data_IF_886000236183
#
_entry.id   IF_886000236183
#
_cell.length_a   1.000
_cell.length_b   1.000
_cell.length_c   1.000
_cell.angle_alpha   90.00
_cell.angle_beta   90.00
_cell.angle_gamma   90.00
#
_symmetry.space_group_name_H-M   'P 1'
#
loop_
_entity.id
_entity.type
_entity.pdbx_description
1 polymer ?
#
# COMPACT_ATOMS: atom_id res chain seq x y z
N UNK A 1 15.02 11.30 -38.73
CA UNK A 1 14.43 12.34 -38.80
C UNK A 1 14.46 12.94 -37.63
N UNK A 2 15.19 14.45 -37.63
CA UNK A 2 15.81 15.70 -36.56
C UNK A 2 14.11 16.09 -36.39
N UNK A 3 13.91 16.21 -34.73
CA UNK A 3 13.12 16.94 -33.95
C UNK A 3 13.08 18.43 -34.35
N UNK A 4 12.37 19.38 -34.49
CA UNK A 4 12.69 20.91 -34.46
C UNK A 4 13.37 21.06 -32.75
N UNK A 5 14.30 21.79 -32.78
CA UNK A 5 14.84 22.01 -31.33
C UNK A 5 13.77 22.68 -30.56
N UNK A 6 12.96 23.68 -31.03
CA UNK A 6 11.77 24.62 -30.52
C UNK A 6 10.69 23.23 -29.36
N UNK A 7 10.46 22.37 -30.14
CA UNK A 7 9.68 21.15 -29.57
C UNK A 7 10.41 20.73 -28.84
N UNK A 8 11.30 19.84 -28.95
CA UNK A 8 12.32 19.17 -27.72
C UNK A 8 12.64 20.45 -26.25
N UNK A 9 12.69 21.57 -26.57
CA UNK A 9 12.71 22.11 -25.49
C UNK A 9 10.91 22.34 -24.80
N UNK A 10 10.32 22.29 -25.36
CA UNK A 10 8.62 22.86 -25.16
C UNK A 10 8.36 21.17 -23.92
N UNK A 11 8.56 20.08 -24.91
CA UNK A 11 8.85 18.50 -24.66
C UNK A 11 9.85 18.46 -22.54
N UNK A 12 11.11 18.91 -23.03
CA UNK A 12 11.24 19.06 -21.73
C UNK A 12 11.19 19.66 -20.79
N UNK A 13 10.81 21.53 -20.95
CA UNK A 13 9.86 22.12 -20.19
C UNK A 13 8.69 20.91 -19.04
N UNK A 14 7.48 20.58 -20.22
CA UNK A 14 6.39 20.10 -19.97
C UNK A 14 7.25 18.82 -18.65
N UNK A 15 8.08 18.56 -19.09
CA UNK A 15 8.68 16.64 -18.56
C UNK A 15 8.92 17.45 -16.77
N UNK A 16 9.59 18.29 -16.92
CA UNK A 16 9.66 19.30 -15.49
C UNK A 16 8.80 19.56 -14.23
N UNK A 17 7.97 20.13 -15.51
CA UNK A 17 6.32 20.69 -14.86
C UNK A 17 5.78 19.68 -13.88
N UNK A 18 5.42 18.40 -14.76
CA UNK A 18 5.13 16.98 -14.68
C UNK A 18 5.38 16.38 -13.42
N UNK A 19 6.95 16.39 -13.32
CA UNK A 19 7.42 15.89 -12.28
C UNK A 19 8.01 16.74 -11.37
N UNK A 20 7.63 18.04 -11.40
CA UNK A 20 7.53 18.42 -10.31
C UNK A 20 6.28 18.31 -9.71
N UNK A 21 4.93 18.37 -10.37
CA UNK A 21 3.20 18.25 -9.81
C UNK A 21 3.26 16.78 -9.24
N UNK A 22 3.81 16.05 -9.69
CA UNK A 22 3.91 14.50 -8.94
C UNK A 22 4.47 14.63 -7.92
N UNK A 23 5.88 15.04 -7.41
CA UNK A 23 6.88 15.55 -6.69
C UNK A 23 5.94 15.87 -5.31
N UNK A 24 5.27 17.21 -5.60
CA UNK A 24 4.50 18.06 -4.60
C UNK A 24 2.74 17.00 -4.25
N UNK A 25 2.11 16.48 -5.32
CA UNK A 25 1.03 15.78 -5.14
C UNK A 25 1.74 14.45 -4.19
N UNK A 26 2.81 14.07 -4.51
CA UNK A 26 3.40 12.63 -3.65
C UNK A 26 3.82 12.84 -2.25
N UNK A 27 4.50 14.42 -2.19
CA UNK A 27 4.80 14.91 -0.78
C UNK A 27 3.58 15.01 0.24
N UNK A 28 2.68 15.39 -0.65
CA UNK A 28 1.30 16.03 0.18
C UNK A 28 0.34 14.81 0.38
N UNK A 29 0.58 13.39 0.03
CA UNK A 29 0.04 12.46 -0.02
C UNK A 29 0.74 11.56 1.31
N UNK A 30 1.78 11.44 1.18
CA UNK A 30 2.90 11.32 2.36
C UNK A 30 2.84 12.39 3.75
N UNK A 31 2.61 13.51 3.88
CA UNK A 31 1.97 14.23 5.02
C UNK A 31 0.91 13.55 5.35
N UNK A 32 -0.26 13.31 4.54
CA UNK A 32 -1.20 12.96 5.08
C UNK A 32 -1.18 11.35 5.45
N UNK A 33 -0.47 10.26 4.83
CA UNK A 33 -0.28 9.30 5.88
C UNK A 33 0.69 9.37 6.92
N UNK A 34 1.86 10.28 7.19
CA UNK A 34 2.47 10.28 8.42
C UNK A 34 1.32 10.69 9.28
N UNK A 35 0.39 11.75 9.56
CA UNK A 35 -0.36 12.54 9.96
C UNK A 35 -1.27 11.34 10.71
N UNK A 36 -2.23 10.08 9.49
CA UNK A 36 -3.25 9.24 10.01
C UNK A 36 -2.23 7.99 10.95
N UNK A 37 -0.83 8.10 10.35
CA UNK A 37 -0.03 6.68 11.17
C UNK A 37 0.26 7.72 12.57
N UNK A 38 0.99 8.68 12.61
CA UNK A 38 1.14 8.84 13.87
C UNK A 38 -0.38 9.15 14.72
N UNK A 39 -1.29 9.62 14.66
CA UNK A 39 -2.41 9.08 15.27
C UNK A 39 -2.62 7.64 15.80
N UNK A 40 -2.34 6.59 14.75
CA UNK A 40 -2.19 5.08 15.29
C UNK A 40 -1.10 5.21 15.70
N UNK A 41 -0.22 5.18 16.03
CA UNK A 41 0.95 5.37 16.27
C UNK A 41 0.61 5.61 18.42
N UNK A 42 0.32 6.67 18.45
CA UNK A 42 -0.31 7.39 19.74
C UNK A 42 -1.67 6.46 20.24
N UNK A 43 -2.15 5.78 19.46
CA UNK A 43 -3.06 4.68 19.92
C UNK A 43 -2.88 3.32 20.15
N UNK A 44 -1.58 2.73 19.80
CA UNK A 44 -0.93 1.72 19.99
C UNK A 44 0.72 2.21 20.49
N UNK A 45 0.71 1.82 21.72
CA UNK A 45 2.29 1.78 22.42
C UNK A 45 2.95 0.88 22.51
N UNK A 46 4.11 0.48 21.75
CA UNK A 46 4.86 -0.14 22.10
C UNK A 46 5.17 -1.55 20.91
N UNK A 47 4.85 -1.23 19.41
CA UNK A 47 5.09 -2.66 19.05
C UNK A 47 6.22 -2.32 18.16
N UNK A 48 7.33 -3.21 17.41
CA UNK A 48 8.25 -3.13 16.76
C UNK A 48 7.65 -3.06 15.48
N UNK A 49 6.96 -3.57 14.56
CA UNK A 49 6.66 -3.04 13.22
C UNK A 49 6.26 -1.76 13.19
N UNK A 50 5.68 -1.17 14.31
CA UNK A 50 5.05 0.45 13.97
C UNK A 50 6.58 0.98 13.81
N UNK A 51 7.67 0.38 14.42
CA UNK A 51 9.18 1.46 13.56
C UNK A 51 9.41 1.30 11.46
N UNK A 52 9.28 0.19 11.45
CA UNK A 52 9.22 -0.33 9.41
C UNK A 52 8.40 0.68 9.06
N UNK A 53 7.16 0.90 9.69
CA UNK A 53 6.25 1.75 8.90
C UNK A 53 6.15 3.50 8.84
N UNK A 54 7.40 3.71 10.20
CA UNK A 54 7.23 5.23 10.28
C UNK A 54 8.82 5.11 9.31
N UNK A 55 9.50 4.14 9.39
CA UNK A 55 10.92 4.21 8.31
C UNK A 55 10.51 4.14 6.95
N UNK A 56 9.42 3.63 6.47
CA UNK A 56 9.02 3.40 5.12
C UNK A 56 8.62 5.16 4.91
N UNK A 57 7.82 5.68 5.40
CA UNK A 57 7.45 7.05 5.57
C UNK A 57 7.64 7.61 5.35
N UNK A 58 9.34 7.80 6.27
CA UNK A 58 10.27 8.69 6.14
C UNK A 58 10.84 8.76 4.66
N UNK A 59 11.30 7.41 4.31
CA UNK A 59 11.62 7.67 3.16
C UNK A 59 11.14 7.74 1.60
N UNK A 60 9.59 7.76 1.69
CA UNK A 60 8.91 8.27 1.55
C UNK A 60 8.45 9.80 1.30
N UNK A 61 9.14 10.69 1.94
CA UNK A 61 8.92 12.01 2.45
C UNK A 61 10.24 12.10 1.72
N UNK A 62 11.71 12.14 2.26
CA UNK A 62 12.57 12.45 1.30
C UNK A 62 12.47 12.00 -0.06
N UNK A 63 12.08 11.07 -0.41
CA UNK A 63 12.36 10.34 -2.07
C UNK A 63 10.99 11.98 -2.80
N UNK A 64 10.19 12.20 -2.07
CA UNK A 64 8.89 13.05 -2.87
C UNK A 64 9.52 14.71 -2.60
N UNK A 65 10.54 14.79 -1.44
CA UNK A 65 11.34 16.32 -1.25
C UNK A 65 12.11 16.05 -2.89
N UNK A 66 12.84 15.07 -2.82
CA UNK A 66 13.94 14.75 -4.03
C UNK A 66 13.66 15.00 -4.96
N UNK A 67 12.43 14.52 -5.18
CA UNK A 67 11.46 14.86 -6.73
C UNK A 67 11.30 16.18 -7.09
N UNK A 68 10.83 17.15 -6.29
CA UNK A 68 10.47 18.18 -5.96
C UNK A 68 11.36 19.02 -6.97
N UNK A 69 13.05 18.91 -5.94
CA UNK A 69 14.42 19.77 -5.97
C UNK A 69 14.78 19.68 -7.42
N UNK A 70 14.26 18.28 -7.76
CA UNK A 70 15.12 17.97 -9.25
C UNK A 70 13.79 18.60 -10.44
N UNK A 71 12.27 18.73 -10.08
CA UNK A 71 11.53 18.93 -10.99
C UNK A 71 12.14 20.83 -10.84
N UNK A 72 12.42 21.49 -10.02
CA UNK A 72 12.37 22.53 -9.85
C UNK A 72 13.86 23.02 -10.30
N UNK A 73 15.18 21.76 -10.55
CA UNK A 73 16.34 21.89 -11.44
C UNK A 73 15.84 22.24 -12.82
N UNK A 74 14.99 21.09 -13.27
CA UNK A 74 14.30 20.99 -14.64
C UNK A 74 13.55 22.54 -14.99
N UNK A 75 12.57 22.63 -14.52
CA UNK A 75 12.01 24.27 -15.25
C UNK A 75 12.83 25.45 -14.88
N UNK A 76 13.77 25.31 -13.94
CA UNK A 76 15.01 26.65 -14.11
C UNK A 76 15.74 26.35 -14.92
N UNK A 77 16.42 25.48 -15.13
CA UNK A 77 17.35 25.16 -16.29
C UNK A 77 17.35 25.52 -17.73
N UNK A 78 15.62 24.92 -17.64
CA UNK A 78 15.05 24.90 -19.28
C UNK A 78 14.76 26.67 -19.71
N UNK A 79 14.15 26.89 -18.58
CA UNK A 79 13.97 28.60 -18.67
C UNK A 79 15.33 29.57 -19.30
N UNK A 80 15.99 29.32 -17.96
CA UNK A 80 17.32 30.43 -17.99
C UNK A 80 18.36 29.49 -18.77
N UNK A 81 18.70 28.27 -19.27
CA UNK A 81 19.52 27.72 -20.18
C UNK A 81 20.07 27.76 -19.83
N UNK A 82 20.31 27.06 -18.52
CA UNK A 82 21.93 26.82 -17.35
C UNK A 82 22.08 25.05 -17.80
N UNK A 83 23.28 25.03 -18.25
CA UNK A 83 22.95 23.64 -19.22
C UNK A 83 23.75 23.00 -17.44
N UNK A 84 24.15 23.28 -16.53
CA UNK A 84 24.84 22.43 -14.93
C UNK A 84 23.12 21.73 -14.70
N UNK A 85 22.46 23.08 -14.83
CA UNK A 85 20.70 22.89 -14.18
C UNK A 85 20.33 21.37 -15.18
N UNK A 86 20.58 21.49 -16.52
CA UNK A 86 19.59 20.87 -16.96
C UNK A 86 20.64 19.22 -16.89
N UNK A 87 21.93 18.73 -16.67
CA UNK A 87 22.27 17.87 -16.45
C UNK A 87 22.05 17.08 -14.95
N UNK A 88 22.11 18.39 -13.79
CA UNK A 88 21.47 17.91 -12.72
C UNK A 88 20.22 17.09 -13.34
N UNK A 89 19.36 17.62 -13.48
CA UNK A 89 18.03 17.45 -13.96
C UNK A 89 18.00 16.42 -14.64
N UNK A 90 19.00 15.56 -15.51
CA UNK A 90 19.10 14.24 -16.13
C UNK A 90 19.69 12.84 -14.92
N UNK A 91 20.53 13.55 -14.32
CA UNK A 91 21.44 13.40 -13.47
C UNK A 91 19.64 12.41 -12.58
N UNK A 92 19.40 13.56 -12.30
CA UNK A 92 18.15 13.01 -10.80
C UNK A 92 16.90 12.30 -11.84
N UNK A 93 16.93 12.46 -13.18
CA UNK A 93 15.69 11.42 -13.82
C UNK A 93 16.16 10.16 -14.13
N UNK A 94 17.43 9.44 -14.00
CA UNK A 94 18.34 8.49 -13.92
C UNK A 94 17.58 7.77 -12.81
N UNK A 95 18.44 8.54 -11.74
CA UNK A 95 18.24 8.06 -10.18
C UNK A 95 16.83 7.87 -9.94
N UNK A 96 15.96 8.24 -10.60
CA UNK A 96 14.44 8.17 -10.64
C UNK A 96 13.34 6.70 -11.33
N UNK A 97 14.16 6.83 -12.31
CA UNK A 97 14.29 5.26 -12.99
C UNK A 97 14.50 4.70 -12.22
N UNK A 98 15.79 4.06 -11.83
CA UNK A 98 16.28 3.24 -11.14
C UNK A 98 15.54 2.87 -10.10
N UNK A 99 15.21 3.68 -9.27
CA UNK A 99 14.10 3.76 -7.90
C UNK A 99 12.83 2.80 -8.47
N UNK A 100 12.18 3.36 -9.73
CA UNK A 100 10.98 3.04 -10.29
C UNK A 100 11.28 1.41 -10.85
N UNK A 101 12.28 1.15 -11.65
CA UNK A 101 12.67 -0.36 -11.61
C UNK A 101 12.47 -1.22 -10.56
N UNK A 102 13.20 -0.45 -9.47
CA UNK A 102 13.14 -1.72 -7.88
C UNK A 102 11.69 -1.71 -7.38
N UNK A 103 10.74 -0.58 -7.71
CA UNK A 103 9.63 -0.84 -7.80
C UNK A 103 9.19 -1.78 -8.08
N UNK A 104 8.99 -1.81 -9.84
CA UNK A 104 8.65 -2.44 -10.64
C UNK A 104 9.14 -4.42 -10.07
N UNK A 105 9.68 -4.12 -9.91
CA UNK A 105 11.15 -5.29 -9.25
C UNK A 105 10.25 -5.89 -8.25
N UNK A 106 10.20 -5.42 -7.18
CA UNK A 106 9.40 -5.34 -5.89
C UNK A 106 7.94 -5.34 -6.06
N UNK A 107 7.36 -4.86 -6.69
CA UNK A 107 5.74 -5.04 -7.34
C UNK A 107 5.33 -6.22 -7.74
N UNK A 108 6.07 -7.07 -8.76
CA UNK A 108 6.16 -8.53 -9.28
C UNK A 108 6.60 -9.49 -8.39
N UNK A 109 7.34 -9.34 -7.70
CA UNK A 109 7.96 -9.78 -6.79
C UNK A 109 6.82 -10.23 -5.49
N UNK A 110 6.67 -9.28 -5.31
CA UNK A 110 5.46 -9.48 -3.85
C UNK A 110 4.31 -10.02 -4.25
N UNK A 111 4.02 -9.77 -5.82
CA UNK A 111 2.89 -10.42 -6.54
C UNK A 111 2.63 -11.43 -7.07
N UNK A 112 3.56 -12.21 -7.20
CA UNK A 112 4.34 -13.46 -6.94
C UNK A 112 4.22 -14.94 -5.78
N UNK A 113 5.12 -13.72 -4.84
CA UNK A 113 5.08 -14.79 -3.83
C UNK A 113 3.81 -14.78 -2.85
N UNK A 114 2.86 -13.86 -2.85
CA UNK A 114 1.87 -13.81 -2.36
C UNK A 114 0.56 -14.51 -3.11
N UNK A 115 0.68 -14.86 -4.59
CA UNK A 115 0.18 -15.73 -5.57
C UNK A 115 0.76 -17.34 -5.27
N UNK A 116 1.88 -17.36 -4.83
CA UNK A 116 2.11 -18.76 -4.40
C UNK A 116 1.58 -19.04 -2.93
N UNK A 117 1.33 -18.61 -2.40
CA UNK A 117 0.09 -18.54 -0.97
C UNK A 117 -1.58 -18.74 -1.35
N UNK A 118 -1.76 -18.58 -2.55
CA UNK A 118 -2.77 -18.42 -2.92
C UNK A 118 -2.88 -19.48 -3.63
N UNK A 119 -2.46 -20.31 -4.27
CA UNK A 119 -2.25 -21.53 -5.02
C UNK A 119 -3.14 -22.67 -4.31
N UNK A 120 -3.64 -23.49 -4.63
CA UNK A 120 -4.86 -24.63 -3.98
C UNK A 120 -4.24 -25.75 -2.96
N UNK A 121 -3.02 -25.53 -3.50
CA UNK A 121 -2.30 -26.89 -2.62
C UNK A 121 -1.79 -26.53 -1.19
N UNK A 122 -1.94 -24.81 -0.98
CA UNK A 122 -1.56 -24.40 0.35
C UNK A 122 -2.78 -24.48 1.37
N UNK A 123 -3.65 -24.51 0.66
CA UNK A 123 -5.59 -24.11 0.90
C UNK A 123 -5.76 -25.50 1.71
N UNK A 124 -5.50 -26.57 1.63
CA UNK A 124 -6.02 -27.92 1.67
C UNK A 124 -5.51 -28.52 2.82
N UNK A 125 -4.36 -27.52 3.67
CA UNK A 125 -3.76 -28.11 5.01
C UNK A 125 -4.60 -27.20 5.95
N UNK A 126 -5.34 -27.57 6.71
CA UNK A 126 -5.72 -26.29 7.88
C UNK A 126 -4.55 -26.56 8.90
N UNK A 127 -3.32 -27.15 8.76
CA UNK A 127 -2.11 -27.37 9.44
C UNK A 127 -1.47 -25.99 8.92
N UNK A 128 -1.08 -26.22 7.90
CA UNK A 128 -0.02 -24.71 6.78
C UNK A 128 -0.69 -23.05 7.73
N UNK A 129 -2.17 -23.05 7.49
CA UNK A 129 -2.92 -21.66 8.19
C UNK A 129 -1.96 -21.67 9.65
N UNK A 130 -2.19 -23.20 10.65
CA UNK A 130 -2.18 -22.85 11.72
C UNK A 130 -0.65 -22.74 12.03
N UNK A 131 0.69 -23.15 11.66
CA UNK A 131 2.08 -23.01 11.73
C UNK A 131 2.09 -22.12 11.52
N UNK A 132 1.70 -21.19 10.64
CA UNK A 132 1.93 -19.35 10.55
C UNK A 132 1.15 -19.29 11.62
N UNK A 133 1.16 -19.29 13.24
CA UNK A 133 0.23 -18.75 13.80
C UNK A 133 0.91 -16.91 13.89
N UNK A 134 0.02 -16.44 13.31
CA UNK A 134 -0.12 -15.35 13.23
C UNK A 134 -1.04 -14.82 13.66
N UNK A 135 -0.94 -13.58 15.33
CA UNK A 135 -1.83 -13.16 16.44
C UNK A 135 -3.38 -13.39 15.52
N UNK A 136 -3.27 -13.05 14.88
CA UNK A 136 -5.06 -12.98 14.08
C UNK A 136 -5.42 -14.55 13.91
N UNK A 137 -4.86 -15.69 13.75
CA UNK A 137 -5.31 -16.83 13.64
C UNK A 137 -6.13 -17.34 15.04
N UNK A 138 -4.98 -17.13 16.28
CA UNK A 138 -5.27 -17.81 17.75
C UNK A 138 -6.55 -16.58 17.97
N UNK A 139 -6.74 -15.68 17.95
CA UNK A 139 -7.72 -14.53 18.22
C UNK A 139 -9.04 -14.89 17.57
N UNK A 140 -8.88 -14.93 16.29
CA UNK A 140 -10.19 -15.26 15.59
C UNK A 140 -10.64 -16.44 15.98
N UNK A 141 -9.82 -18.01 16.60
CA UNK A 141 -10.12 -19.07 17.25
C UNK A 141 -10.85 -18.50 18.78
N UNK A 142 -10.06 -18.00 19.31
CA UNK A 142 -10.40 -17.56 20.84
C UNK A 142 -12.10 -16.52 20.50
N UNK A 143 -12.16 -15.94 19.94
CA UNK A 143 -13.40 -14.83 19.90
C UNK A 143 -14.37 -15.82 19.23
N UNK A 144 -14.20 -16.56 18.06
CA UNK A 144 -15.13 -17.36 17.98
C UNK A 144 -15.97 -18.20 18.99
N UNK A 145 -14.98 -19.04 20.02
CA UNK A 145 -15.77 -19.50 21.00
C UNK A 145 -16.28 -18.12 22.02
N UNK A 146 -15.78 -17.15 22.40
CA UNK A 146 -16.33 -16.25 23.33
C UNK A 146 -17.80 -15.96 22.88
N UNK A 147 -18.15 -15.72 21.60
CA UNK A 147 -18.83 -14.96 21.61
C UNK A 147 -20.49 -15.83 20.99
N UNK A 148 -21.61 -15.76 21.77
CA UNK A 148 -22.36 -16.35 22.31
C UNK A 148 -22.25 -17.68 23.37
N UNK A 149 -21.46 -17.19 24.17
CA UNK A 149 -21.49 -18.04 25.18
C UNK A 149 -22.05 -17.85 26.21
N UNK A 150 -21.79 -18.54 27.47
CA UNK A 150 -21.97 -17.75 28.81
C UNK A 150 -21.58 -16.87 29.28
N UNK A 151 -20.52 -16.43 28.78
CA UNK A 151 -19.42 -14.93 29.54
C UNK A 151 -20.04 -14.23 28.32
N UNK A 152 -20.04 -14.29 27.37
CA UNK A 152 -20.85 -13.45 26.42
C UNK A 152 -21.89 -13.83 25.91
N UNK A 153 -22.90 -13.75 26.26
CA UNK A 153 -24.73 -13.84 25.41
C UNK A 153 -24.81 -12.78 24.29
N UNK A 154 -25.18 -13.26 23.03
CA UNK A 154 -25.35 -12.44 22.39
C UNK A 154 -27.12 -12.36 21.43
N UNK A 155 -26.84 -10.94 20.59
CA UNK A 155 -28.20 -10.62 20.15
C UNK A 155 -28.18 -11.19 18.47
N UNK A 156 -28.66 -12.59 18.39
CA UNK A 156 -29.05 -12.75 17.18
C UNK A 156 -30.02 -13.54 16.68
N UNK A 157 -30.24 -13.08 15.07
CA UNK A 157 -30.99 -13.17 14.47
C UNK A 157 -31.13 -14.34 13.61
N UNK A 158 -31.67 -15.36 13.23
CA UNK A 158 -31.75 -16.47 12.56
C UNK A 158 -31.63 -16.49 11.09
N UNK A 159 -31.46 -14.98 10.69
CA UNK A 159 -31.68 -14.29 9.41
C UNK A 159 -30.31 -15.27 8.36
N UNK A 160 -29.05 -15.39 8.90
CA UNK A 160 -27.81 -15.28 8.24
C UNK A 160 -27.10 -16.63 8.89
N UNK A 161 -27.36 -17.79 8.48
CA UNK A 161 -26.51 -18.93 8.98
C UNK A 161 -27.44 -20.09 9.94
N UNK A 162 -26.52 -21.00 10.60
CA UNK A 162 -26.65 -21.76 11.63
C UNK A 162 -25.83 -21.50 13.10
N UNK A 163 -26.33 -20.77 13.98
CA UNK A 163 -25.18 -21.20 15.22
C UNK A 163 -25.20 -22.62 15.20
N UNK A 164 -23.85 -22.98 16.11
CA UNK A 164 -23.58 -24.35 16.48
C UNK A 164 -24.46 -24.46 17.22
N UNK A 165 -25.17 -25.81 17.75
CA UNK A 165 -26.21 -26.51 18.86
C UNK A 165 -26.01 -26.03 20.47
N UNK A 166 -24.63 -26.12 20.77
CA UNK A 166 -24.02 -25.60 22.04
C UNK A 166 -24.78 -23.96 22.22
N UNK A 167 -23.88 -23.14 21.11
CA UNK A 167 -24.39 -21.93 21.11
C UNK A 167 -25.50 -21.24 21.10
N UNK A 168 -26.97 -21.79 20.76
CA UNK A 168 -27.79 -21.36 20.34
C UNK A 168 -28.73 -21.01 22.13
N UNK A 169 -27.86 -21.90 23.19
CA UNK A 169 -28.49 -21.45 24.56
C UNK A 169 -28.49 -20.19 25.24
N UNK A 170 -27.25 -19.29 24.01
CA UNK A 170 -26.82 -17.87 24.79
C UNK A 170 -27.17 -16.94 23.67
N UNK A 171 -27.65 -17.78 22.66
CA UNK A 171 -28.06 -16.50 21.52
C UNK A 171 -29.77 -16.10 22.05
N UNK A 172 -30.02 -14.82 22.31
CA UNK A 172 -31.31 -13.74 22.07
C UNK A 172 -31.76 -13.01 20.77
N UNK A 173 -32.86 -13.65 20.44
CA UNK A 173 -33.44 -13.20 19.37
C UNK A 173 -34.05 -11.62 19.47
N UNK A 174 -34.05 -11.47 20.74
CA UNK A 174 -35.73 -10.51 21.15
C UNK A 174 -34.34 -9.30 22.23
N UNK A 175 -33.64 -9.36 22.23
CA UNK A 175 -32.58 -8.93 23.28
C UNK A 175 -31.74 -8.01 22.55
N UNK A 176 -32.00 -6.81 22.13
CA UNK A 176 -30.66 -6.17 21.08
C UNK A 176 -29.91 -5.05 21.98
N UNK A 177 -29.76 -5.41 23.08
CA UNK A 177 -28.52 -4.81 24.02
C UNK A 177 -27.57 -5.72 23.94
N UNK A 178 -28.23 -7.18 23.89
CA UNK A 178 -26.90 -7.85 23.94
C UNK A 178 -25.46 -7.73 22.39
N UNK A 179 -24.43 -8.04 23.00
CA UNK A 179 -23.22 -8.17 21.64
C UNK A 179 -23.82 -8.58 20.74
N UNK A 180 -23.39 -7.95 19.38
CA UNK A 180 -23.18 -8.24 17.70
C UNK A 180 -22.52 -8.79 17.44
N UNK A 181 -20.78 -8.12 18.46
CA UNK A 181 -19.43 -8.55 18.09
C UNK A 181 -18.82 -8.93 18.84
N UNK A 182 -17.80 -9.27 18.79
CA UNK A 182 -16.99 -9.74 19.88
C UNK A 182 -16.50 -8.97 21.02
N UNK A 183 -16.30 -7.34 19.75
CA UNK A 183 -15.40 -7.02 20.87
C UNK A 183 -16.56 -5.72 21.92
N UNK A 184 -17.49 -6.24 21.86
CA UNK A 184 -18.85 -6.11 22.43
C UNK A 184 -19.14 -6.18 23.86
N UNK A 185 -18.31 -7.46 24.33
CA UNK A 185 -18.14 -8.18 25.26
C UNK A 185 -17.13 -7.28 26.54
N UNK A 186 -18.11 -8.01 27.70
CA UNK A 186 -17.06 -6.66 28.78
C UNK A 186 -16.06 -7.90 28.70
N UNK A 187 -16.05 -9.15 28.91
CA UNK A 187 -14.86 -10.17 29.18
C UNK A 187 -13.50 -9.69 27.81
N UNK A 188 -14.02 -9.85 26.87
CA UNK A 188 -12.99 -9.55 25.73
C UNK A 188 -12.54 -7.70 26.07
N UNK A 189 -12.90 -7.13 26.23
CA UNK A 189 -12.75 -5.85 26.41
C UNK A 189 -11.83 -5.48 28.03
N UNK A 190 -11.90 -6.03 29.19
CA UNK A 190 -11.24 -6.01 30.39
C UNK A 190 -9.79 -7.25 29.62
N UNK A 191 -9.79 -8.38 29.51
CA UNK A 191 -8.73 -9.12 29.42
C UNK A 191 -8.23 -8.87 28.21
N UNK A 192 -8.42 -8.39 27.41
CA UNK A 192 -7.40 -8.21 26.04
C UNK A 192 -6.51 -6.78 25.78
N UNK A 193 -5.02 -7.05 25.45
CA UNK A 193 -4.35 -5.86 25.03
C UNK A 193 -5.05 -5.06 24.35
N UNK A 194 -4.35 -4.00 23.92
CA UNK A 194 -4.27 -2.66 22.87
C UNK A 194 -4.47 -3.36 21.26
N UNK A 195 -3.06 -4.32 21.36
CA UNK A 195 -2.98 -5.04 20.00
C UNK A 195 -3.88 -6.03 20.01
N UNK A 196 -4.27 -6.56 20.49
CA UNK A 196 -5.33 -7.67 20.09
C UNK A 196 -6.49 -6.75 19.90
N UNK A 197 -6.72 -5.71 21.07
CA UNK A 197 -8.32 -4.92 20.06
C UNK A 197 -8.16 -4.46 18.78
N UNK A 198 -6.81 -3.93 18.74
CA UNK A 198 -6.27 -3.56 17.12
C UNK A 198 -7.15 -4.46 15.92
N UNK A 199 -6.00 -5.51 16.24
CA UNK A 199 -6.24 -6.83 15.12
C UNK A 199 -7.93 -6.82 15.08
N UNK A 200 -8.67 -7.14 16.20
CA UNK A 200 -9.83 -7.67 16.50
C UNK A 200 -10.74 -6.29 15.73
N UNK A 201 -10.90 -5.02 15.38
CA UNK A 201 -10.77 -4.10 15.02
C UNK A 201 -10.66 -4.05 13.44
N UNK A 202 -9.26 -4.38 12.92
CA UNK A 202 -9.04 -4.21 11.54
C UNK A 202 -9.82 -5.81 10.88
N UNK A 203 -10.06 -6.70 11.79
CA UNK A 203 -10.65 -7.72 11.10
C UNK A 203 -12.13 -7.54 10.70
N UNK A 204 -12.68 -6.99 12.23
CA UNK A 204 -14.35 -6.37 11.64
C UNK A 204 -14.26 -5.67 10.47
N UNK A 205 -13.23 -4.50 10.18
CA UNK A 205 -13.64 -3.38 9.26
C UNK A 205 -12.90 -4.14 7.60
N UNK A 206 -11.94 -5.70 7.75
CA UNK A 206 -12.15 -6.43 6.55
C UNK A 206 -13.36 -6.89 6.25
N UNK A 207 -14.21 -7.51 7.34
CA UNK A 207 -15.16 -8.78 7.64
C UNK A 207 -16.55 -7.68 6.84
N UNK A 208 -16.67 -6.22 7.20
CA UNK A 208 -17.49 -5.37 6.82
C UNK A 208 -17.22 -4.78 5.77
N UNK A 209 -16.20 -4.70 4.95
CA UNK A 209 -15.39 -4.26 3.33
C UNK A 209 -15.77 -5.40 2.39
N UNK A 210 -15.36 -6.73 2.68
CA UNK A 210 -15.97 -7.82 2.12
C UNK A 210 -16.39 -8.75 2.40
N UNK A 211 -16.92 -8.34 3.04
CA UNK A 211 -17.90 -10.01 3.75
C UNK A 211 -17.82 -11.50 3.60
N UNK A 212 -16.10 -11.36 4.00
CA UNK A 212 -15.67 -12.80 4.13
C UNK A 212 -15.85 -13.14 5.63
N UNK A 213 -15.98 -14.35 6.49
CA UNK A 213 -15.83 -14.69 7.51
C UNK A 213 -14.57 -15.64 7.63
N UNK A 214 -14.30 -15.62 9.20
CA UNK A 214 -13.48 -16.34 9.91
C UNK A 214 -11.74 -15.86 9.22
N UNK A 215 -10.40 -16.01 10.50
CA UNK A 215 -9.42 -15.62 9.57
C UNK A 215 -8.92 -17.26 8.32
N UNK A 216 -8.41 -17.75 8.70
CA UNK A 216 -8.46 -19.11 7.96
C UNK A 216 -9.37 -19.99 7.60
N UNK A 217 -10.41 -20.15 8.76
CA UNK A 217 -11.63 -21.23 8.53
C UNK A 217 -12.83 -20.64 8.08
N UNK A 218 -13.45 -20.46 6.92
CA UNK A 218 -14.61 -19.78 7.17
C UNK A 218 -15.65 -20.36 7.89
N UNK A 219 -16.26 -18.84 8.48
CA UNK A 219 -17.48 -19.21 9.58
C UNK A 219 -18.96 -19.03 8.61
N UNK A 220 -20.18 -19.45 9.15
CA UNK A 220 -21.38 -18.99 9.00
C UNK A 220 -21.75 -17.49 9.09
N UNK A 221 -20.64 -16.79 9.75
CA UNK A 221 -20.88 -15.63 10.45
C UNK A 221 -20.05 -14.81 11.05
N UNK A 222 -20.08 -13.32 10.60
CA UNK A 222 -19.06 -12.28 10.84
C UNK A 222 -18.89 -11.97 12.14
N UNK A 223 -18.10 -12.43 12.64
CA UNK A 223 -17.73 -12.40 14.43
C UNK A 223 -17.47 -11.03 14.80
N UNK A 224 -16.33 -10.50 13.97
CA UNK A 224 -15.87 -9.15 14.49
C UNK A 224 -16.81 -8.02 13.71
N UNK A 225 -17.28 -8.16 13.10
CA UNK A 225 -18.17 -6.99 12.32
C UNK A 225 -19.72 -7.32 12.94
N UNK A 226 -20.51 -7.94 12.47
CA UNK A 226 -21.82 -7.44 12.95
C UNK A 226 -22.71 -9.75 13.00
N UNK A 227 -22.30 -10.63 13.60
CA UNK A 227 -23.12 -11.59 13.69
C UNK A 227 -24.62 -11.56 12.82
N UNK A 228 -25.26 -10.68 12.61
CA UNK A 228 -26.47 -10.60 11.73
C UNK A 228 -26.46 -9.60 10.43
N UNK A 229 -24.65 -9.92 9.99
CA UNK A 229 -24.55 -9.56 8.87
C UNK A 229 -25.03 -10.74 7.94
N UNK A 230 -25.68 -9.91 6.52
CA UNK A 230 -25.77 -11.53 5.59
C UNK A 230 -24.34 -11.12 4.96
N UNK A 231 -23.96 -13.19 5.24
CA UNK A 231 -23.02 -13.77 4.50
C UNK A 231 -23.36 -14.09 2.84
N UNK A 232 -22.79 -13.40 2.08
CA UNK A 232 -22.78 -13.93 0.55
C UNK A 232 -22.26 -14.85 0.64
N UNK A 233 -21.40 -15.39 1.05
CA UNK A 233 -20.39 -16.04 0.81
C UNK A 233 -19.87 -17.28 1.82
N UNK A 234 -20.17 -18.05 2.67
CA UNK A 234 -19.90 -18.93 3.72
C UNK A 234 -18.63 -19.55 3.30
N UNK A 235 -17.71 -19.54 2.23
CA UNK A 235 -16.71 -20.35 2.22
C UNK A 235 -15.36 -19.56 1.85
N UNK A 236 -16.10 -18.11 2.17
CA UNK A 236 -14.92 -17.21 1.73
C UNK A 236 -13.83 -16.67 3.20
N UNK A 237 -12.85 -17.00 3.41
CA UNK A 237 -12.04 -16.80 4.34
C UNK A 237 -11.32 -15.07 4.11
N UNK A 238 -11.23 -14.61 5.01
CA UNK A 238 -10.85 -13.37 5.03
C UNK A 238 -9.27 -13.03 4.81
N UNK A 239 -8.57 -13.98 4.99
CA UNK A 239 -7.17 -14.23 4.29
C UNK A 239 -6.96 -13.96 3.42
N UNK A 240 -7.89 -15.00 2.66
CA UNK A 240 -7.64 -15.17 1.37
C UNK A 240 -8.09 -14.14 0.04
N UNK A 241 -9.12 -13.21 0.53
CA UNK A 241 -9.37 -11.77 0.13
C UNK A 241 -8.58 -11.06 0.40
N UNK A 242 -7.75 -10.92 1.53
CA UNK A 242 -6.58 -9.73 1.82
C UNK A 242 -5.37 -9.84 1.12
N UNK A 243 -5.18 -11.66 0.97
CA UNK A 243 -3.78 -12.34 0.27
C UNK A 243 -4.03 -11.58 -1.57
N UNK A 244 -5.38 -12.34 -2.23
CA UNK A 244 -5.72 -11.73 -3.31
C UNK A 244 -5.85 -10.08 -3.75
N UNK A 245 -5.93 -9.49 -2.68
CA UNK A 245 -6.12 -7.91 -2.72
C UNK A 245 -4.36 -7.53 -2.87
N UNK A 246 -4.06 -8.03 -2.13
CA UNK A 246 -2.26 -7.63 -2.13
C UNK A 246 -1.34 -7.94 -3.41
N UNK A 247 -2.43 -9.19 -3.77
CA UNK A 247 -1.41 -9.60 -4.97
C UNK A 247 -1.88 -8.43 -5.95
N UNK A 248 -3.22 -8.90 -6.44
CA UNK A 248 -3.38 -7.20 -7.42
C UNK A 248 -3.11 -6.47 -6.91
N UNK A 249 -2.79 -5.60 -6.00
CA UNK A 249 -2.21 -4.50 -5.76
C UNK A 249 -0.94 -4.49 -6.25
N UNK A 250 0.31 -5.58 -5.56
CA UNK A 250 1.18 -5.88 -5.59
C UNK A 250 1.64 -5.85 -7.71
N UNK A 251 0.70 -6.46 -8.09
CA UNK A 251 0.72 -6.40 -9.87
C UNK A 251 0.41 -5.16 -10.08
N UNK A 252 -0.91 -3.97 -9.96
CA UNK A 252 -1.21 -3.00 -10.19
C UNK A 252 -0.08 -1.82 -10.16
N UNK A 253 0.77 -2.12 -9.08
CA UNK A 253 2.14 -1.40 -8.54
C UNK A 253 3.12 -1.67 -9.76
N UNK A 254 3.45 -2.47 -9.78
CA UNK A 254 4.72 -3.26 -10.67
C UNK A 254 4.29 -2.40 -12.65
N UNK A 255 3.08 -2.69 -12.62
CA UNK A 255 2.31 -1.94 -14.03
C UNK A 255 2.50 -0.45 -14.26
N UNK A 256 1.74 0.17 -12.88
CA UNK A 256 2.45 1.45 -12.87
C UNK A 256 3.57 1.51 -13.01
N UNK A 257 4.39 0.70 -12.08
CA UNK A 257 6.29 1.49 -12.63
C UNK A 257 6.71 1.33 -13.90
N UNK A 258 6.53 0.09 -14.35
CA UNK A 258 6.86 -0.13 -15.70
C UNK A 258 6.39 0.65 -16.91
N UNK A 259 5.01 1.36 -16.72
CA UNK A 259 4.72 2.27 -17.30
C UNK A 259 5.60 3.72 -16.87
N UNK A 260 5.42 4.13 -15.66
CA UNK A 260 6.15 5.44 -15.57
C UNK A 260 7.55 5.25 -15.96
N UNK A 261 8.39 4.35 -16.09
CA UNK A 261 9.70 3.98 -16.51
C UNK A 261 9.65 3.67 -17.87
N UNK A 262 8.38 3.08 -18.68
CA UNK A 262 9.08 3.87 -20.12
C UNK A 262 8.98 5.03 -20.88
N UNK A 263 7.90 5.99 -19.79
CA UNK A 263 7.63 6.98 -20.53
C UNK A 263 9.17 7.56 -20.07
N UNK A 264 9.53 7.90 -18.90
CA UNK A 264 10.75 8.67 -18.48
C UNK A 264 12.08 7.96 -19.64
N UNK A 265 12.41 6.67 -19.84
CA UNK A 265 13.31 6.60 -20.62
C UNK A 265 13.27 7.11 -21.93
N UNK A 266 11.82 6.96 -22.66
CA UNK A 266 11.60 7.83 -23.85
C UNK A 266 12.41 9.64 -23.46
N UNK A 267 11.32 9.77 -22.32
CA UNK A 267 11.90 12.02 -22.02
C UNK A 267 13.80 11.78 -21.95
N UNK A 268 14.59 10.93 -20.88
CA UNK A 268 15.73 11.12 -20.70
C UNK A 268 15.98 11.02 -21.89
N UNK A 269 15.73 10.28 -23.12
CA UNK A 269 16.60 9.99 -24.51
C UNK A 269 16.27 11.17 -25.36
N UNK A 270 15.16 11.78 -25.39
CA UNK A 270 14.83 13.21 -25.75
C UNK A 270 15.71 13.90 -24.97
N UNK A 271 15.89 14.84 -23.67
CA UNK A 271 16.88 15.64 -23.24
C UNK A 271 18.53 15.21 -23.61
N UNK A 272 18.73 13.80 -23.85
CA UNK A 272 19.98 13.45 -24.41
C UNK A 272 20.45 14.04 -25.63
N UNK A 273 19.01 13.83 -26.40
CA UNK A 273 19.47 14.31 -27.92
C UNK A 273 19.67 15.93 -28.44
N UNK A 274 18.62 16.38 -26.89
CA UNK A 274 18.47 18.08 -26.86
C UNK A 274 19.72 18.45 -26.18
N UNK A 275 20.79 17.70 -25.58
CA UNK A 275 21.74 17.94 -24.86
C UNK A 275 22.91 17.77 -26.40
N UNK A 276 22.92 16.97 -26.61
CA UNK A 276 23.71 16.64 -27.87
C UNK A 276 23.39 17.68 -29.20
N UNK A 277 22.74 17.56 -28.93
CA UNK A 277 22.52 18.61 -30.54
C UNK A 277 23.24 19.84 -31.35
N UNK A 278 23.45 19.27 -32.30
CA UNK A 278 24.55 19.95 -32.82
C UNK A 278 24.71 21.63 -33.25
N UNK A 279 23.33 22.21 -33.26
CA UNK A 279 23.20 23.70 -32.70
C UNK A 279 23.62 24.31 -31.93
N UNK A 280 24.05 23.21 -30.67
CA UNK A 280 24.54 23.54 -29.14
C UNK A 280 25.87 23.49 -29.90
N UNK A 281 26.98 22.79 -30.68
CA UNK A 281 27.75 22.88 -30.58
C UNK A 281 28.91 23.97 -30.87
N UNK A 282 27.86 24.88 -31.70
CA UNK A 282 28.73 26.66 -31.44
C UNK A 282 28.80 27.24 -30.84
N UNK A 283 28.08 27.15 -29.63
CA UNK A 283 27.97 27.44 -28.40
C UNK A 283 29.38 27.01 -27.42
N UNK A 284 30.50 26.93 -27.69
CA UNK A 284 31.55 27.36 -26.79
C UNK A 284 31.44 26.30 -25.82
N UNK A 285 31.09 25.27 -25.47
CA UNK A 285 31.05 23.60 -24.63
C UNK A 285 32.58 22.96 -24.77
N UNK A 286 32.98 22.58 -26.07
CA UNK A 286 34.29 22.34 -26.69
C UNK A 286 35.34 23.27 -26.26
N UNK A 287 35.24 24.49 -26.55
CA UNK A 287 36.15 25.64 -26.65
C UNK A 287 36.61 26.05 -24.50
N UNK A 288 35.26 25.58 -24.33
CA UNK A 288 35.43 26.10 -22.96
C UNK A 288 36.21 24.79 -22.17
N UNK A 289 36.17 23.29 -22.24
CA UNK A 289 36.94 21.97 -21.82
C UNK A 289 38.02 22.25 -22.90
N UNK A 290 38.67 22.76 -23.75
CA UNK A 290 39.58 23.02 -24.28
C UNK A 290 40.69 23.94 -24.34
N UNK A 291 40.52 24.26 -22.95
CA UNK A 291 41.42 25.81 -22.65
C UNK A 291 42.43 25.22 -23.08
N UNK A 292 43.22 25.24 -24.40
CA UNK A 292 44.28 26.04 -24.74
C UNK A 292 44.37 27.11 -24.65
N UNK A 293 44.92 27.55 -23.21
CA UNK A 293 46.17 28.61 -23.03
C UNK A 293 46.87 28.84 -24.41
N UNK A 294 46.60 30.13 -24.66
CA UNK A 294 47.79 30.56 -25.26
C UNK A 294 48.73 31.86 -24.11
#
# INVERSE_FOLDING_TARGET
MCMPIGILRCVVSIEAWIVMICGIAAFIFTMIMQIHYSLMLQAYEGESWMLFGQGMLTAFWLFSSYIIINGVCGVVGGQHKKPCLLLVFNVGNIIIIIAFILLMVIGYVLADETRKLTDQDYQQNENTCLDHRFQLNTLDWESKDLLCSIECPCYYTQTNGALAKNKTKWADAKDTTKPTRVQDCEIYQKTQNTTVKYFSNYLGDIQKETGCTGWCVPYQMQIFYDINAKVDNDQLYCQYVVISKLTEMGQLMGDIAAGVTAVMLVLITLTCCLCFHPVNKDQDFYKKMAHYEN
#
